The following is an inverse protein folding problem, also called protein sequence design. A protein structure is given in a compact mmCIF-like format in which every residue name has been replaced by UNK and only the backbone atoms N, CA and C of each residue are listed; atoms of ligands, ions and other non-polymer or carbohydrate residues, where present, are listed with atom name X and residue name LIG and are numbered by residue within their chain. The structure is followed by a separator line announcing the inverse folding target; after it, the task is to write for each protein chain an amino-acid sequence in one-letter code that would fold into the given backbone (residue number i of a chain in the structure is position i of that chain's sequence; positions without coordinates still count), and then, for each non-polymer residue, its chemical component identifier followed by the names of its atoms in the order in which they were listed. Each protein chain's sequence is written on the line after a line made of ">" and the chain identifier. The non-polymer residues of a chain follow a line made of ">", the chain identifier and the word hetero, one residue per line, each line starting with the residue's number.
data_IF_906461955992
#
_entry.id   IF_906461955992
#
_cell.length_a   1.000
_cell.length_b   1.000
_cell.length_c   1.000
_cell.angle_alpha   90.00
_cell.angle_beta   90.00
_cell.angle_gamma   90.00
#
_symmetry.space_group_name_H-M   'P 1'
#
loop_
_entity.id
_entity.type
_entity.pdbx_description
1 polymer ?
#
# COMPACT_ATOMS: atom_id res chain seq x y z
N UNK A 1 -5.05 -2.57 13.62
CA UNK A 1 -5.29 -1.20 13.66
C UNK A 1 -5.16 -0.65 12.03
N UNK A 2 -6.21 -0.16 11.91
CA UNK A 2 -6.46 0.37 10.83
C UNK A 2 -6.65 2.34 10.98
N UNK A 3 -6.07 3.14 10.52
CA UNK A 3 -6.29 4.41 10.36
C UNK A 3 -6.62 4.74 8.69
N UNK A 4 -7.95 5.85 9.40
CA UNK A 4 -8.51 6.15 7.77
C UNK A 4 -8.26 7.28 7.68
N UNK A 5 -7.92 8.46 6.81
CA UNK A 5 -7.64 9.63 6.24
C UNK A 5 -8.30 9.85 5.02
N UNK A 6 -9.51 10.48 5.64
CA UNK A 6 -11.24 10.25 4.88
C UNK A 6 -10.50 12.04 4.03
N UNK A 7 -11.08 11.64 2.70
CA UNK A 7 -10.48 13.34 2.20
C UNK A 7 -9.09 13.61 1.85
N UNK A 8 -8.31 12.64 2.18
CA UNK A 8 -6.97 13.03 2.10
C UNK A 8 -6.08 14.29 0.82
N UNK A 9 -6.95 13.97 0.36
CA UNK A 9 -6.42 15.47 -1.08
C UNK A 9 -7.39 16.40 -0.90
N UNK A 10 -7.90 17.13 0.35
CA UNK A 10 -8.64 18.90 1.12
C UNK A 10 -7.31 19.18 0.70
N UNK A 11 -6.19 18.53 1.05
CA UNK A 11 -4.92 19.55 1.28
C UNK A 11 -3.80 19.24 0.62
N UNK A 12 -2.29 19.33 0.18
CA UNK A 12 -1.26 18.67 -0.31
C UNK A 12 -1.17 17.59 0.50
N UNK A 13 -1.35 16.71 0.16
CA UNK A 13 -0.95 15.25 1.45
C UNK A 13 0.84 15.32 1.16
N UNK A 14 1.60 15.53 0.68
CA UNK A 14 3.09 15.86 0.30
C UNK A 14 3.30 16.22 1.44
N UNK A 15 2.57 17.83 2.19
CA UNK A 15 3.26 18.42 3.19
C UNK A 15 3.09 17.68 4.86
N UNK A 16 1.47 17.23 4.78
CA UNK A 16 1.17 17.03 5.95
C UNK A 16 1.64 15.26 6.55
N UNK A 17 1.62 14.35 5.12
CA UNK A 17 2.09 13.07 5.24
C UNK A 17 3.48 12.86 4.56
N UNK A 18 4.17 13.73 3.91
CA UNK A 18 5.32 13.23 3.05
C UNK A 18 6.10 12.84 4.11
N UNK A 19 6.44 13.29 5.37
CA UNK A 19 7.54 12.13 6.12
C UNK A 19 6.74 10.66 6.56
N UNK A 20 5.61 10.56 7.38
CA UNK A 20 5.44 9.17 7.39
C UNK A 20 5.25 8.42 6.03
N UNK A 21 4.63 8.94 5.55
CA UNK A 21 4.72 7.97 3.71
C UNK A 21 6.26 7.71 3.55
N UNK A 22 7.23 8.60 4.10
CA UNK A 22 8.94 8.36 3.75
C UNK A 22 9.03 6.95 4.50
N UNK A 23 8.52 7.02 5.71
CA UNK A 23 8.83 6.16 7.00
C UNK A 23 8.26 5.07 6.63
N UNK A 24 7.25 5.00 6.14
CA UNK A 24 6.15 3.39 5.83
C UNK A 24 7.15 2.38 4.84
N UNK A 25 7.73 3.37 4.02
CA UNK A 25 8.11 2.52 2.67
C UNK A 25 9.32 2.24 3.23
N UNK A 26 10.22 2.56 3.77
CA UNK A 26 11.31 2.51 4.83
C UNK A 26 11.60 1.05 5.71
N UNK A 27 10.22 0.92 6.67
CA UNK A 27 9.78 0.64 7.54
C UNK A 27 9.82 -1.27 6.96
N UNK A 28 10.17 -1.78 6.08
CA UNK A 28 10.04 -3.29 5.65
C UNK A 28 10.99 -3.87 6.29
N UNK A 29 10.59 -4.70 7.68
CA UNK A 29 10.98 -5.95 8.38
C UNK A 29 11.62 -4.84 9.23
N UNK A 30 11.88 -3.49 9.62
CA UNK A 30 12.63 -2.72 10.62
C UNK A 30 11.17 -1.94 11.62
N UNK A 31 11.57 -1.71 13.15
CA UNK A 31 11.25 -0.39 13.29
C UNK A 31 11.12 0.71 12.65
N UNK A 32 9.74 1.19 12.92
CA UNK A 32 9.70 2.66 11.97
C UNK A 32 9.80 3.66 12.88
N UNK A 33 9.91 4.65 12.97
CA UNK A 33 9.98 5.87 13.84
C UNK A 33 10.03 7.12 13.19
N UNK A 34 8.76 7.91 13.80
CA UNK A 34 8.46 9.24 13.11
C UNK A 34 9.06 10.37 14.18
N UNK A 35 10.14 11.34 13.71
CA UNK A 35 10.60 12.20 14.30
C UNK A 35 9.06 13.18 14.62
N UNK A 36 8.56 13.03 15.70
CA UNK A 36 7.38 14.36 15.72
C UNK A 36 8.01 15.72 16.56
N UNK A 37 9.11 15.56 17.35
CA UNK A 37 9.22 16.38 18.39
C UNK A 37 10.59 16.78 18.45
N UNK A 38 10.82 18.28 18.33
CA UNK A 38 12.20 18.54 18.03
C UNK A 38 13.14 18.51 19.43
N UNK A 39 12.24 18.46 20.64
CA UNK A 39 13.28 18.14 22.07
C UNK A 39 12.38 16.71 22.69
N UNK A 40 13.08 16.57 23.92
CA UNK A 40 12.27 15.48 24.38
C UNK A 40 11.53 16.29 25.50
N UNK A 41 10.56 15.76 26.05
CA UNK A 41 9.33 16.20 26.79
C UNK A 41 8.80 14.99 27.88
N UNK A 42 9.35 15.71 29.12
CA UNK A 42 8.63 15.11 30.23
C UNK A 42 7.42 14.29 30.44
N UNK A 43 7.29 12.75 30.82
CA UNK A 43 5.89 12.62 30.37
C UNK A 43 5.37 11.71 29.31
N UNK A 44 5.72 11.73 28.32
CA UNK A 44 5.74 11.34 27.03
C UNK A 44 5.09 9.86 27.17
N UNK A 45 4.15 9.38 26.48
CA UNK A 45 3.58 8.14 26.29
C UNK A 45 4.55 6.96 26.13
N UNK A 46 4.57 5.84 26.62
CA UNK A 46 5.84 4.44 26.53
C UNK A 46 6.13 4.44 25.01
N UNK A 47 5.41 4.61 23.68
CA UNK A 47 5.79 4.52 22.41
C UNK A 47 6.54 5.75 21.71
N UNK A 48 6.76 6.33 22.44
CA UNK A 48 7.85 7.48 22.18
C UNK A 48 9.19 7.40 22.85
N UNK A 49 10.49 7.70 22.35
CA UNK A 49 11.79 7.10 22.29
C UNK A 49 12.43 8.19 21.94
N UNK A 50 12.83 9.10 23.38
CA UNK A 50 13.07 10.31 22.99
C UNK A 50 12.23 11.26 22.07
N UNK A 51 12.37 12.38 21.57
CA UNK A 51 11.82 12.89 20.63
C UNK A 51 10.84 12.00 19.47
N UNK A 52 11.03 10.79 19.51
CA UNK A 52 10.73 9.63 18.14
C UNK A 52 9.44 9.13 18.65
N UNK A 53 8.68 8.77 17.72
CA UNK A 53 7.00 8.01 18.01
C UNK A 53 7.80 6.68 17.49
N UNK A 54 7.68 5.61 17.92
CA UNK A 54 7.62 4.82 17.22
C UNK A 54 6.31 3.59 16.60
N UNK A 55 6.43 4.16 14.96
CA UNK A 55 5.29 3.24 14.63
C UNK A 55 4.90 1.58 14.32
N UNK A 56 4.50 1.00 15.13
CA UNK A 56 3.63 -0.31 15.21
C UNK A 56 3.17 -0.71 13.84
N UNK A 57 3.66 -2.18 13.70
CA UNK A 57 3.62 -2.87 12.16
C UNK A 57 2.75 -3.21 12.17
N UNK A 58 1.85 -3.19 12.79
CA UNK A 58 0.26 -3.94 12.45
C UNK A 58 -0.89 -2.55 12.90
N UNK A 59 -0.25 -1.81 12.03
CA UNK A 59 -0.90 -0.17 12.01
C UNK A 59 -0.90 0.04 10.48
N UNK A 60 -2.14 -0.18 9.98
CA UNK A 60 -1.71 0.36 8.45
C UNK A 60 -2.93 2.11 8.10
N UNK A 61 -2.67 2.47 6.99
CA UNK A 61 -2.93 3.60 6.38
C UNK A 61 -4.03 3.07 5.56
N UNK A 62 -5.20 3.79 5.08
CA UNK A 62 -5.96 4.18 3.94
C UNK A 62 -6.81 5.41 4.44
N UNK A 63 -6.21 5.70 2.60
CA UNK A 63 -6.62 7.10 2.25
C UNK A 63 -7.89 6.80 1.43
N UNK A 64 -8.61 7.74 1.69
CA UNK A 64 -10.07 8.02 0.35
C UNK A 64 -9.47 9.63 0.00
N UNK A 65 -9.24 9.85 -1.63
CA UNK A 65 -9.79 10.80 -1.97
C UNK A 65 -11.02 10.83 -3.49
N UNK A 66 -11.14 11.89 -3.65
CA UNK A 66 -11.94 12.18 -4.80
C UNK A 66 -11.07 13.05 -5.80
N UNK A 67 -11.68 12.60 -7.14
CA UNK A 67 -11.15 12.90 -8.44
C UNK A 67 -12.22 14.02 -8.76
N UNK A 68 -11.84 15.63 -8.42
CA UNK A 68 -13.10 16.57 -8.84
C UNK A 68 -12.72 18.01 -8.74
N UNK A 69 -12.59 19.02 -9.41
CA UNK A 69 -12.48 20.29 -9.42
C UNK A 69 -11.86 20.89 -8.34
N UNK A 70 -12.26 20.67 -7.23
CA UNK A 70 -12.36 21.38 -5.87
C UNK A 70 -11.18 20.51 -5.15
N UNK A 71 -10.53 19.55 -5.82
CA UNK A 71 -9.24 18.68 -4.88
C UNK A 71 -8.32 18.72 -5.35
N UNK A 72 -6.92 18.76 -4.66
CA UNK A 72 -5.63 19.05 -4.93
C UNK A 72 -5.48 17.16 -5.72
N UNK A 73 -4.96 17.18 -6.91
CA UNK A 73 -4.01 16.27 -7.42
C UNK A 73 -3.06 15.90 -6.47
N UNK A 74 -2.56 14.39 -6.46
CA UNK A 74 -1.75 13.98 -5.84
C UNK A 74 -0.61 14.08 -6.78
N UNK A 75 0.78 14.19 -5.89
CA UNK A 75 2.19 14.24 -6.50
C UNK A 75 2.70 13.01 -6.95
N UNK A 76 3.31 12.64 -7.83
CA UNK A 76 3.41 11.32 -8.19
C UNK A 76 4.21 10.62 -7.26
N UNK A 77 5.00 11.18 -6.35
CA UNK A 77 5.59 10.62 -5.21
C UNK A 77 4.64 10.26 -4.45
N UNK A 78 3.71 10.54 -4.00
CA UNK A 78 2.88 9.84 -3.28
C UNK A 78 2.21 8.16 -3.80
N UNK A 79 1.63 8.45 -5.17
CA UNK A 79 1.04 7.27 -6.00
C UNK A 79 2.61 6.30 -5.70
N UNK A 80 3.44 7.02 -6.08
CA UNK A 80 4.88 6.10 -5.74
C UNK A 80 4.90 5.03 -4.24
N UNK A 81 3.92 5.84 -3.66
CA UNK A 81 4.31 5.17 -2.03
C UNK A 81 3.12 4.07 -1.60
N UNK A 82 2.19 4.41 -1.99
CA UNK A 82 0.98 3.61 -2.00
C UNK A 82 0.47 2.76 -3.04
N UNK A 83 -0.55 1.91 -2.42
CA UNK A 83 -1.33 0.75 -3.50
C UNK A 83 -2.55 1.73 -3.77
N UNK A 84 -2.82 1.91 -4.60
CA UNK A 84 -3.49 3.09 -5.39
C UNK A 84 -5.03 2.23 -5.92
N UNK A 85 -6.02 2.40 -5.82
CA UNK A 85 -7.10 1.65 -6.01
C UNK A 85 -8.33 2.73 -6.77
N UNK A 86 -8.70 2.56 -8.07
CA UNK A 86 -9.45 3.30 -8.70
C UNK A 86 -10.45 2.75 -8.44
N UNK A 87 -12.04 3.52 -8.04
CA UNK A 87 -13.18 3.35 -8.51
C UNK A 87 -13.97 3.84 -9.32
N UNK A 88 -13.89 4.19 -10.62
CA UNK A 88 -14.53 4.84 -11.95
C UNK A 88 -15.60 4.77 -11.67
N UNK A 89 -16.34 3.78 -11.53
CA UNK A 89 -18.01 3.59 -11.85
C UNK A 89 -18.30 3.12 -10.00
N UNK A 90 -20.16 4.18 -9.97
CA UNK A 90 -20.66 4.26 -8.99
C UNK A 90 -21.85 2.64 -8.96
N UNK A 91 -21.09 1.64 -8.17
CA UNK A 91 -22.18 0.39 -8.47
C UNK A 91 -23.69 0.83 -7.58
N UNK A 92 -24.45 0.02 -8.04
CA UNK A 92 -25.79 0.18 -7.30
C UNK A 92 -25.74 -0.40 -5.65
N UNK A 93 -26.42 0.68 -5.31
CA UNK A 93 -27.18 0.44 -3.92
C UNK A 93 -26.96 -0.71 -3.33
N UNK A 94 -26.30 -1.58 -2.02
CA UNK A 94 -26.45 -2.51 -1.92
C UNK A 94 -27.09 -2.14 -0.12
N UNK A 95 -27.55 -3.50 0.20
CA UNK A 95 -27.66 -3.10 1.69
C UNK A 95 -25.89 -3.75 1.97
N UNK A 96 -25.61 -3.10 3.00
CA UNK A 96 -24.36 -3.84 3.49
C UNK A 96 -24.94 -4.59 4.89
N UNK A 97 -25.06 -6.03 4.95
CA UNK A 97 -25.27 -7.15 5.88
C UNK A 97 -24.08 -6.36 6.92
N UNK A 98 -24.62 -6.33 8.41
CA UNK A 98 -23.83 -6.33 9.84
C UNK A 98 -22.82 -7.83 9.51
N UNK A 99 -21.70 -8.41 9.54
CA UNK A 99 -21.45 -9.47 9.62
C UNK A 99 -20.92 -9.37 11.18
N UNK A 100 -21.07 -10.56 11.93
CA UNK A 100 -20.19 -10.66 12.93
C UNK A 100 -19.09 -9.90 13.60
N UNK A 101 -18.61 -9.35 14.47
CA UNK A 101 -17.27 -9.33 14.93
C UNK A 101 -16.31 -10.17 14.75
N UNK A 102 -15.10 -11.07 13.89
CA UNK A 102 -14.10 -11.85 13.32
C UNK A 102 -13.66 -11.55 14.97
N UNK A 103 -12.83 -13.03 14.75
CA UNK A 103 -12.12 -13.18 16.03
C UNK A 103 -10.45 -12.42 15.71
N UNK A 104 -9.92 -11.27 16.68
CA UNK A 104 -8.89 -10.60 16.04
C UNK A 104 -7.84 -11.69 15.63
N UNK A 105 -7.26 -11.24 14.51
CA UNK A 105 -6.08 -12.04 13.93
C UNK A 105 -4.75 -11.35 14.39
N UNK A 106 -3.75 -12.31 14.67
CA UNK A 106 -2.61 -11.15 15.28
C UNK A 106 -1.78 -11.18 14.22
N UNK A 107 -0.73 -10.11 14.62
CA UNK A 107 -0.20 -9.80 13.18
C UNK A 107 0.57 -10.88 13.05
N UNK A 108 1.44 -11.77 13.86
CA UNK A 108 2.41 -12.38 13.33
C UNK A 108 1.38 -13.75 12.36
N UNK A 109 0.26 -14.22 12.91
CA UNK A 109 -0.42 -14.82 12.16
C UNK A 109 -0.54 -14.34 10.78
N UNK A 110 -1.02 -13.19 10.40
CA UNK A 110 -0.96 -12.44 9.25
C UNK A 110 0.25 -12.06 8.34
N UNK A 111 1.66 -11.95 9.20
CA UNK A 111 2.68 -12.00 8.79
C UNK A 111 3.19 -13.57 8.22
N UNK A 112 3.09 -14.80 8.56
CA UNK A 112 2.99 -16.10 8.94
C UNK A 112 2.30 -16.44 7.28
N UNK A 113 0.90 -15.81 7.18
CA UNK A 113 0.30 -16.39 5.65
C UNK A 113 0.75 -15.69 4.41
N UNK A 114 1.20 -14.48 4.76
CA UNK A 114 1.95 -13.48 3.64
C UNK A 114 3.41 -14.27 3.25
N UNK A 115 3.84 -14.95 4.28
CA UNK A 115 4.96 -15.56 4.17
C UNK A 115 4.99 -16.61 3.40
N UNK A 116 4.05 -17.62 3.77
CA UNK A 116 3.54 -18.81 2.99
C UNK A 116 3.43 -18.53 1.97
N UNK A 117 2.34 -17.80 1.74
CA UNK A 117 1.73 -17.49 -0.12
C UNK A 117 2.77 -17.02 -0.81
N UNK A 118 4.03 -16.21 0.17
CA UNK A 118 4.78 -15.67 -1.03
C UNK A 118 6.02 -16.82 -1.86
N UNK A 119 5.84 -17.95 -0.58
CA UNK A 119 6.67 -19.14 -0.53
C UNK A 119 6.01 -19.98 -1.62
N UNK A 120 4.55 -20.39 -1.46
CA UNK A 120 4.60 -21.18 -2.53
C UNK A 120 3.60 -20.40 -3.58
N UNK A 121 3.77 -19.68 -4.33
CA UNK A 121 3.45 -18.74 -5.34
C UNK A 121 4.67 -18.28 -5.94
N UNK A 122 5.88 -18.42 -5.74
CA UNK A 122 7.49 -18.25 -6.25
C UNK A 122 7.79 -18.62 -8.07
N UNK A 123 6.40 -19.39 -8.28
CA UNK A 123 6.86 -19.99 -9.66
C UNK A 123 5.83 -19.30 -10.47
N UNK A 124 5.06 -18.51 -10.01
CA UNK A 124 3.87 -17.70 -10.39
C UNK A 124 3.85 -16.59 -10.60
N UNK A 125 4.93 -16.18 -9.49
CA UNK A 125 5.38 -14.83 -9.30
C UNK A 125 6.45 -14.28 -10.48
N UNK A 126 7.33 -15.33 -11.03
CA UNK A 126 8.17 -15.81 -11.99
C UNK A 126 7.29 -14.95 -13.48
N UNK A 127 6.53 -15.93 -13.57
CA UNK A 127 5.66 -16.18 -14.92
C UNK A 127 5.13 -14.33 -14.80
N UNK A 128 4.58 -13.61 -13.95
CA UNK A 128 4.42 -12.54 -13.99
C UNK A 128 5.30 -11.53 -14.48
N UNK A 129 6.21 -11.50 -13.86
CA UNK A 129 7.68 -11.20 -13.70
C UNK A 129 7.81 -11.09 -15.55
N UNK A 130 7.62 -12.10 -15.84
CA UNK A 130 8.16 -12.69 -17.03
C UNK A 130 7.34 -12.17 -18.32
N UNK A 131 5.93 -12.21 -17.90
CA UNK A 131 4.86 -11.66 -18.80
C UNK A 131 4.66 -10.31 -19.03
N UNK A 132 5.14 -9.25 -17.68
CA UNK A 132 5.59 -7.68 -17.71
C UNK A 132 6.35 -7.88 -18.16
N UNK A 133 7.83 -7.76 -17.95
CA UNK A 133 9.08 -7.50 -19.12
C UNK A 133 8.87 -8.22 -20.11
N UNK A 134 8.58 -9.11 -21.23
CA UNK A 134 8.63 -9.65 -22.24
C UNK A 134 7.38 -8.89 -23.56
N UNK A 135 6.64 -9.13 -22.62
CA UNK A 135 5.04 -8.83 -23.25
C UNK A 135 4.93 -6.99 -22.96
N UNK A 136 5.13 -6.31 -22.05
CA UNK A 136 4.49 -5.14 -21.47
C UNK A 136 5.25 -4.24 -21.94
N UNK A 137 6.49 -4.20 -21.55
CA UNK A 137 7.83 -3.43 -21.15
C UNK A 137 7.84 -2.25 -22.43
N UNK A 138 8.08 -2.89 -23.12
CA UNK A 138 8.41 -2.70 -24.53
C UNK A 138 7.10 -1.67 -25.43
N UNK A 139 5.95 -2.10 -24.96
CA UNK A 139 4.65 -1.66 -25.75
C UNK A 139 4.59 -0.33 -24.92
N UNK A 140 4.38 -0.60 -23.26
CA UNK A 140 4.20 1.07 -22.53
C UNK A 140 5.37 1.80 -22.46
N UNK A 141 7.09 1.71 -22.67
CA UNK A 141 7.43 2.65 -22.93
C UNK A 141 7.45 3.27 -23.77
N UNK A 142 6.67 2.73 -25.34
CA UNK A 142 6.33 3.37 -26.34
C UNK A 142 5.26 4.84 -25.76
N UNK A 143 4.82 4.54 -24.73
CA UNK A 143 3.71 6.00 -23.42
C UNK A 143 4.77 6.56 -22.78
N UNK A 144 5.97 6.22 -22.17
CA UNK A 144 6.35 7.03 -21.84
C UNK A 144 6.41 6.04 -20.05
N UNK A 145 5.55 5.06 -20.23
CA UNK A 145 5.41 4.29 -18.62
C UNK A 145 6.29 3.69 -18.48
N UNK A 146 6.82 3.18 -17.41
CA UNK A 146 7.92 2.15 -17.28
C UNK A 146 8.23 1.96 -15.48
N UNK A 147 8.70 0.72 -15.51
CA UNK A 147 8.69 0.46 -13.94
C UNK A 147 9.93 0.07 -13.91
N UNK A 148 10.67 0.31 -12.27
CA UNK A 148 11.97 0.06 -11.32
C UNK A 148 11.60 -0.76 -10.24
N UNK A 149 12.82 -1.21 -9.59
CA UNK A 149 13.11 -1.73 -8.63
C UNK A 149 12.21 -1.59 -7.26
N UNK A 150 10.87 -0.59 -7.14
CA UNK A 150 10.18 -0.82 -6.40
C UNK A 150 9.33 -0.91 -6.79
N UNK A 151 8.56 -1.04 -8.17
CA UNK A 151 7.44 -2.00 -8.29
C UNK A 151 7.82 -3.32 -8.33
N UNK A 152 9.22 -3.75 -8.56
CA UNK A 152 9.40 -5.83 -8.53
C UNK A 152 9.14 -5.85 -7.55
N UNK A 153 9.37 -5.34 -6.44
CA UNK A 153 8.98 -5.57 -4.88
C UNK A 153 8.10 -5.48 -4.58
N UNK A 154 6.91 -4.76 -5.49
CA UNK A 154 5.86 -4.43 -5.24
C UNK A 154 5.08 -6.18 -5.79
N UNK A 155 5.74 -6.26 -7.12
CA UNK A 155 4.94 -7.46 -7.15
C UNK A 155 5.31 -8.60 -6.90
N UNK A 156 6.45 -8.73 -6.33
CA UNK A 156 6.68 -10.14 -5.25
C UNK A 156 5.84 -10.37 -3.90
N UNK A 157 5.68 -9.16 -3.34
CA UNK A 157 4.38 -9.39 -2.47
C UNK A 157 3.36 -9.10 -2.84
N UNK A 158 2.47 -8.39 -3.63
CA UNK A 158 0.94 -8.46 -3.98
C UNK A 158 0.78 -9.36 -5.08
N UNK A 159 1.32 -10.45 -5.88
CA UNK A 159 0.78 -11.27 -6.15
C UNK A 159 0.87 -12.79 -5.69
N UNK A 160 1.54 -13.16 -4.53
CA UNK A 160 0.86 -14.19 -3.86
C UNK A 160 -0.45 -14.11 -3.25
N UNK A 161 -0.50 -12.74 -2.72
CA UNK A 161 -1.79 -12.44 -2.00
C UNK A 161 -2.96 -12.64 -2.79
N UNK A 162 -2.88 -12.24 -3.84
CA UNK A 162 -3.84 -12.43 -4.73
C UNK A 162 -4.12 -13.84 -5.29
N UNK A 163 -3.37 -14.85 -5.39
CA UNK A 163 -3.71 -16.32 -5.65
C UNK A 163 -3.76 -17.08 -5.00
N UNK A 164 -3.25 -16.64 -3.48
CA UNK A 164 -3.64 -17.06 -2.28
C UNK A 164 -4.99 -17.05 -1.54
N UNK A 165 -5.29 -15.53 -2.07
CA UNK A 165 -7.01 -15.20 -1.92
C UNK A 165 -7.65 -16.02 -2.83
N UNK A 166 -7.69 -16.89 -3.71
CA UNK A 166 -8.31 -17.18 -5.28
C UNK A 166 -8.31 -16.54 -5.92
N UNK A 167 -8.04 -15.67 -5.90
CA UNK A 167 -8.01 -14.39 -7.31
C UNK A 167 -6.89 -14.69 -8.34
N UNK A 168 -6.85 -14.61 -9.14
CA UNK A 168 -6.47 -15.08 -10.72
C UNK A 168 -5.20 -14.51 -10.85
N UNK A 169 -4.32 -15.28 -12.26
CA UNK A 169 -3.37 -14.20 -12.68
C UNK A 169 -3.54 -13.35 -13.34
N UNK A 170 -4.59 -12.66 -13.86
CA UNK A 170 -5.35 -11.76 -15.13
C UNK A 170 -5.21 -10.96 -14.07
N UNK A 171 -5.99 -10.98 -12.95
CA UNK A 171 -6.53 -9.86 -11.77
C UNK A 171 -5.30 -9.39 -11.26
N UNK A 172 -3.98 -10.14 -11.12
CA UNK A 172 -2.63 -9.70 -10.25
C UNK A 172 -2.26 -9.12 -11.32
N UNK A 173 -2.21 -9.34 -12.51
CA UNK A 173 -1.63 -8.60 -13.83
C UNK A 173 -2.30 -6.97 -13.93
N UNK A 174 -3.72 -7.08 -14.19
CA UNK A 174 -4.41 -5.84 -14.57
C UNK A 174 -3.89 -4.82 -13.34
N UNK A 175 -4.36 -5.38 -11.53
CA UNK A 175 -3.60 -4.33 -10.87
C UNK A 175 -2.18 -3.79 -10.72
N UNK A 176 -1.55 -4.87 -11.53
CA UNK A 176 0.25 -4.23 -11.62
C UNK A 176 0.03 -3.12 -12.49
N UNK A 177 -0.33 -3.78 -13.67
CA UNK A 177 -0.37 -2.51 -14.75
C UNK A 177 -1.32 -1.26 -14.36
N UNK A 178 -2.07 -1.37 -13.81
CA UNK A 178 -2.67 0.52 -13.01
C UNK A 178 -1.74 0.97 -12.48
N UNK A 179 -1.40 0.32 -11.20
CA UNK A 179 -0.17 0.96 -10.63
C UNK A 179 1.12 1.19 -11.29
N UNK A 180 1.27 0.94 -12.66
CA UNK A 180 2.19 1.46 -13.56
C UNK A 180 2.31 2.76 -14.43
N UNK A 181 1.09 2.94 -14.65
CA UNK A 181 0.02 3.77 -15.85
C UNK A 181 -0.23 5.07 -14.94
#
# INVERSE_FOLDING_TARGET
>A
MVVVLDEMNLAHPEQYFGTMLSVLENAVGQDAYLDLLTSEIPGLPQKFSGSRLRLARNVWFVGTANHDETTVAFADKTYDRAHVQELPERHQAFEARRQGVSDPISNQSLEGAFAAAAQDCRDEVRLVRTFLNEKLRSPFAGFGVGWGNRFERQLERFVPVILDANGSFTEAVDHLVEQAV
#
